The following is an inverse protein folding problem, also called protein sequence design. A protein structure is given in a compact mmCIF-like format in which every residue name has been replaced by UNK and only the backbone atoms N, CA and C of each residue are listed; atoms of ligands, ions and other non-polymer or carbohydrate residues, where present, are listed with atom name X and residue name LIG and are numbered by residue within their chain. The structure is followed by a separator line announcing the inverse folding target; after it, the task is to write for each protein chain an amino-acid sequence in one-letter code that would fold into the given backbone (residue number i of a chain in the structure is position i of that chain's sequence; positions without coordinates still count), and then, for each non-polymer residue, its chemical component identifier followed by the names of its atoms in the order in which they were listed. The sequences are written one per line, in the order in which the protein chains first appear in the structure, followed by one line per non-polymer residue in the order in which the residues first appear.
data_IF_322444830523
#
_entry.id   IF_322444830523
#
_cell.length_a   1.000
_cell.length_b   1.000
_cell.length_c   1.000
_cell.angle_alpha   90.00
_cell.angle_beta   90.00
_cell.angle_gamma   90.00
#
_symmetry.space_group_name_H-M   'P 1'
#
loop_
_entity.id
_entity.type
_entity.pdbx_description
1 polymer ?
#
# COMPACT_ATOMS: atom_id res chain seq x y z
N UNK A 1 13.67 -28.73 -3.61
CA UNK A 1 12.55 -29.45 -5.03
C UNK A 1 11.51 -28.18 -4.51
N UNK A 2 10.77 -27.58 -5.42
CA UNK A 2 9.59 -26.98 -4.89
C UNK A 2 8.32 -27.79 -4.66
N UNK A 3 7.83 -27.26 -3.51
CA UNK A 3 6.93 -28.16 -2.47
C UNK A 3 5.75 -27.87 -3.14
N UNK A 4 5.35 -28.70 -4.45
CA UNK A 4 4.04 -29.05 -5.40
C UNK A 4 2.56 -28.72 -4.11
N UNK A 5 3.52 -28.49 -2.93
CA UNK A 5 1.49 -28.57 -2.51
C UNK A 5 1.73 -27.45 -1.42
N UNK A 6 2.17 -26.30 -1.59
CA UNK A 6 2.23 -25.47 -0.43
C UNK A 6 0.84 -24.70 -0.20
N UNK A 7 0.06 -24.81 0.70
CA UNK A 7 -0.94 -23.96 1.04
C UNK A 7 -0.57 -22.74 0.67
N UNK A 8 -2.00 -21.39 0.81
CA UNK A 8 -1.25 -20.28 0.52
C UNK A 8 -1.43 -19.38 1.66
N UNK A 9 -1.84 -19.95 2.51
CA UNK A 9 -1.07 -19.71 4.11
C UNK A 9 0.16 -20.53 4.15
N UNK A 10 0.77 -20.79 3.64
CA UNK A 10 2.27 -21.22 3.82
C UNK A 10 3.27 -20.23 2.78
N UNK A 11 2.39 -19.68 1.98
CA UNK A 11 3.12 -18.63 0.54
C UNK A 11 2.95 -17.39 1.63
N UNK A 12 1.86 -16.95 1.90
CA UNK A 12 1.62 -15.94 2.84
C UNK A 12 3.12 -15.93 3.88
N UNK A 13 3.17 -16.79 5.16
CA UNK A 13 3.68 -16.94 6.14
C UNK A 13 5.39 -16.66 6.04
N UNK A 14 5.31 -17.35 4.61
CA UNK A 14 7.06 -17.20 4.01
C UNK A 14 7.32 -15.56 3.23
N UNK A 15 5.96 -14.86 3.14
CA UNK A 15 5.95 -13.53 2.75
C UNK A 15 6.42 -12.43 3.62
N UNK A 16 5.50 -12.41 5.12
CA UNK A 16 5.57 -12.31 6.06
C UNK A 16 6.64 -11.73 6.74
N UNK A 17 7.45 -13.56 6.35
CA UNK A 17 8.98 -13.83 6.94
C UNK A 17 9.98 -12.68 6.27
N UNK A 18 9.74 -12.68 4.96
CA UNK A 18 10.62 -12.46 4.03
C UNK A 18 10.90 -10.39 4.45
N UNK A 19 9.25 -9.97 4.64
CA UNK A 19 8.97 -8.62 5.16
C UNK A 19 9.54 -8.12 6.56
N UNK A 20 9.34 -8.79 7.53
CA UNK A 20 9.38 -8.85 8.67
C UNK A 20 10.85 -9.21 9.54
N UNK A 21 11.62 -10.10 8.61
CA UNK A 21 12.81 -10.69 8.77
C UNK A 21 14.15 -9.39 9.04
N UNK A 22 14.84 -9.23 9.85
CA UNK A 22 16.16 -8.07 9.75
C UNK A 22 16.78 -8.62 9.37
N UNK A 23 17.21 -9.41 8.95
CA UNK A 23 17.99 -10.53 7.56
C UNK A 23 17.39 -9.66 6.20
N UNK A 24 16.40 -9.12 5.72
CA UNK A 24 15.61 -8.72 4.52
C UNK A 24 15.20 -7.37 5.33
N UNK A 25 14.01 -7.07 4.76
CA UNK A 25 13.41 -5.63 4.81
C UNK A 25 13.31 -5.21 5.95
N UNK A 26 12.82 -6.34 7.43
CA UNK A 26 12.60 -5.31 8.72
C UNK A 26 11.56 -4.31 8.72
N UNK A 27 10.24 -4.81 8.13
CA UNK A 27 8.78 -4.09 8.14
C UNK A 27 8.44 -4.48 9.50
N UNK A 28 7.65 -3.71 10.14
CA UNK A 28 6.75 -3.89 11.18
C UNK A 28 5.83 -4.45 11.08
N UNK A 29 5.34 -5.25 11.72
CA UNK A 29 4.21 -6.51 11.60
C UNK A 29 3.54 -5.80 11.96
N UNK A 30 2.07 -4.81 11.38
CA UNK A 30 1.16 -4.39 12.04
C UNK A 30 -0.13 -5.68 12.72
N UNK A 31 0.19 -6.79 12.58
CA UNK A 31 -0.67 -7.73 12.87
C UNK A 31 -1.63 -8.28 12.05
N UNK A 32 -2.49 -9.08 12.14
CA UNK A 32 -4.23 -9.73 11.69
C UNK A 32 -5.10 -8.60 11.73
N UNK A 33 -5.60 -8.41 11.11
CA UNK A 33 -6.72 -6.97 10.81
C UNK A 33 -8.09 -7.55 10.72
N UNK A 34 -8.46 -8.71 10.17
CA UNK A 34 -9.58 -9.61 10.06
C UNK A 34 -10.79 -9.03 10.69
N UNK A 35 -10.48 -8.43 12.19
CA UNK A 35 -11.82 -8.19 13.10
C UNK A 35 -11.51 -6.65 12.95
N UNK A 36 -11.05 -6.15 12.61
CA UNK A 36 -11.07 -4.26 12.69
C UNK A 36 -11.35 -3.71 10.84
N UNK A 37 -12.34 -2.74 11.53
CA UNK A 37 -12.18 -1.88 9.81
C UNK A 37 -11.39 -1.13 9.45
N UNK A 38 -10.90 -1.52 8.34
CA UNK A 38 -9.76 -0.29 8.23
C UNK A 38 -9.56 0.47 7.01
N UNK A 39 -8.59 1.29 7.31
CA UNK A 39 -8.48 2.63 6.14
C UNK A 39 -7.25 2.69 5.07
N UNK A 40 -7.34 3.02 4.01
CA UNK A 40 -6.20 3.26 3.40
C UNK A 40 -5.04 4.43 3.94
N UNK A 41 -5.95 4.88 4.80
CA UNK A 41 -4.58 5.89 5.82
C UNK A 41 -5.39 5.75 6.59
N UNK A 42 -3.95 5.42 7.76
CA UNK A 42 -3.59 5.29 9.34
C UNK A 42 -3.04 6.41 9.72
N UNK A 43 -4.36 7.26 9.95
CA UNK A 43 -3.94 8.71 10.25
C UNK A 43 -3.36 9.11 11.18
N UNK A 44 -2.81 8.64 12.62
CA UNK A 44 -2.46 8.65 13.65
C UNK A 44 -1.10 8.12 13.66
N UNK A 45 -0.89 7.13 12.61
CA UNK A 45 0.71 6.48 12.61
C UNK A 45 1.41 7.82 11.22
N UNK A 46 0.32 8.31 10.59
CA UNK A 46 0.85 9.53 9.18
C UNK A 46 1.38 10.82 10.30
N UNK A 47 0.29 11.11 11.36
CA UNK A 47 0.43 11.93 12.32
C UNK A 47 2.20 11.85 13.26
N UNK A 48 2.01 10.82 13.57
CA UNK A 48 2.87 10.59 14.54
C UNK A 48 4.26 10.52 13.88
N UNK A 49 4.56 10.11 12.59
CA UNK A 49 5.66 10.26 11.61
C UNK A 49 6.12 11.45 11.10
N UNK A 50 4.78 12.28 10.45
CA UNK A 50 4.88 13.38 10.47
C UNK A 50 5.50 14.71 11.08
N UNK A 51 5.50 14.52 12.36
CA UNK A 51 5.76 15.17 13.90
C UNK A 51 6.74 14.67 14.40
N UNK A 52 7.20 13.58 13.99
CA UNK A 52 8.50 12.68 14.73
C UNK A 52 9.92 13.70 13.90
N UNK A 53 10.94 14.37 15.12
CA UNK A 53 11.74 14.60 14.63
C UNK A 53 13.06 13.80 13.83
N UNK A 54 12.63 12.34 13.75
CA UNK A 54 13.82 12.07 13.29
C UNK A 54 12.67 11.10 11.69
N UNK A 55 11.74 11.83 11.56
CA UNK A 55 10.82 11.62 10.38
C UNK A 55 10.60 13.13 9.72
N UNK A 56 9.00 13.82 10.04
CA UNK A 56 8.72 14.30 9.18
C UNK A 56 9.62 15.59 9.46
N UNK A 57 9.08 15.83 11.01
CA UNK A 57 9.27 16.97 11.58
C UNK A 57 8.66 18.21 11.82
N UNK A 58 7.24 17.77 11.28
CA UNK A 58 6.56 19.33 11.03
C UNK A 58 5.76 19.72 12.09
N UNK A 59 5.22 20.71 12.48
CA UNK A 59 4.36 21.29 13.23
C UNK A 59 2.51 20.48 13.53
N UNK A 60 2.25 19.76 14.21
CA UNK A 60 0.93 19.41 14.52
C UNK A 60 -0.05 19.93 13.22
N UNK A 61 -0.39 21.37 13.50
CA UNK A 61 -1.33 21.90 12.62
C UNK A 61 -0.74 21.81 11.08
N UNK A 62 0.33 21.91 10.75
CA UNK A 62 1.35 21.43 9.26
C UNK A 62 0.73 20.02 8.56
N UNK A 63 1.15 19.01 9.75
CA UNK A 63 0.66 17.54 9.50
C UNK A 63 -0.82 17.22 9.52
N UNK A 64 -1.79 17.69 9.90
CA UNK A 64 -2.92 17.47 10.01
C UNK A 64 -3.35 18.09 9.15
N UNK A 65 -3.43 19.48 8.48
CA UNK A 65 -3.35 20.16 7.11
C UNK A 65 -3.03 19.19 6.13
N UNK A 66 -1.89 18.18 6.21
CA UNK A 66 -1.55 17.86 4.72
C UNK A 66 -1.86 16.67 4.88
N UNK A 67 -2.61 15.61 6.10
CA UNK A 67 -3.13 14.83 6.10
C UNK A 67 -4.83 14.92 5.69
N UNK A 68 -5.62 15.91 5.80
CA UNK A 68 -6.65 16.53 5.68
C UNK A 68 -6.31 16.95 3.89
N UNK A 69 -5.85 17.01 3.28
CA UNK A 69 -5.71 17.47 1.55
C UNK A 69 -5.19 15.86 1.32
N UNK A 70 -4.73 14.99 1.57
CA UNK A 70 -4.21 13.83 1.26
C UNK A 70 -5.62 13.14 1.52
N UNK A 71 -6.62 12.98 2.43
CA UNK A 71 -7.70 11.94 2.81
C UNK A 71 -8.85 12.98 1.46
N UNK A 72 -8.99 14.20 1.62
CA UNK A 72 -9.42 14.74 0.14
C UNK A 72 -9.53 14.26 -1.12
N UNK A 73 -7.97 13.90 -1.44
CA UNK A 73 -7.66 13.16 -2.93
C UNK A 73 -7.80 11.93 -2.75
N UNK A 74 -7.76 11.46 -2.01
CA UNK A 74 -8.05 9.79 -1.85
C UNK A 74 -9.37 9.60 -2.14
N UNK A 75 -10.03 10.32 -1.61
CA UNK A 75 -11.44 9.96 -1.72
C UNK A 75 -12.42 11.27 -2.96
N UNK A 76 -11.99 11.61 -3.85
CA UNK A 76 -12.45 12.12 -4.78
C UNK A 76 -12.13 11.30 -5.81
N UNK A 77 -13.25 10.43 -5.95
CA UNK A 77 -13.83 9.59 -7.00
C UNK A 77 -14.73 9.77 -8.08
N UNK A 78 -14.80 11.05 -8.14
CA UNK A 78 -15.74 11.82 -8.96
C UNK A 78 -15.12 11.53 -10.75
N UNK A 79 -13.76 11.55 -10.87
CA UNK A 79 -13.27 11.12 -11.81
C UNK A 79 -13.09 9.71 -12.14
N UNK A 80 -13.51 9.12 -11.98
CA UNK A 80 -12.85 7.38 -11.31
C UNK A 80 -11.90 7.09 -10.39
N UNK A 81 -11.35 5.70 -10.23
CA UNK A 81 -10.27 5.82 -9.27
C UNK A 81 -8.51 5.93 -9.74
N UNK A 82 -8.51 5.73 -10.90
CA UNK A 82 -7.48 6.03 -11.98
C UNK A 82 -7.24 7.32 -11.29
N UNK A 83 -8.03 8.26 -11.20
CA UNK A 83 -7.45 9.86 -11.45
C UNK A 83 -7.37 10.36 -9.95
N UNK A 84 -8.18 9.72 -9.04
CA UNK A 84 -8.04 9.93 -7.90
C UNK A 84 -6.53 8.92 -7.28
N UNK A 85 -6.12 8.17 -7.45
CA UNK A 85 -5.03 7.34 -7.57
C UNK A 85 -3.80 8.26 -8.14
N UNK A 86 -3.79 8.77 -9.55
CA UNK A 86 -2.77 9.65 -9.90
C UNK A 86 -2.35 10.52 -9.23
N UNK A 87 -4.15 11.85 -8.74
CA UNK A 87 -3.63 12.91 -7.83
C UNK A 87 -3.22 12.43 -6.39
N UNK A 88 -3.05 11.53 -5.75
CA UNK A 88 -2.60 10.82 -4.32
C UNK A 88 -0.97 10.59 -4.79
N UNK A 89 -0.53 10.18 -6.16
CA UNK A 89 0.35 9.79 -6.46
C UNK A 89 1.07 10.59 -6.69
N UNK A 90 0.40 12.10 -7.02
CA UNK A 90 1.48 13.46 -7.19
C UNK A 90 1.80 14.37 -5.77
N UNK A 91 0.75 13.66 -4.96
CA UNK A 91 1.06 14.27 -3.46
C UNK A 91 2.06 13.68 -3.11
N UNK A 92 2.12 12.25 -2.81
CA UNK A 92 3.14 11.20 -2.30
C UNK A 92 4.48 11.59 -2.66
N UNK A 93 4.25 12.12 -4.28
CA UNK A 93 5.91 12.29 -4.66
C UNK A 93 6.73 13.78 -4.90
N UNK A 94 5.71 14.57 -4.85
CA UNK A 94 6.03 15.90 -4.22
C UNK A 94 5.87 16.98 -3.13
N UNK A 95 4.95 16.27 -2.35
CA UNK A 95 4.69 16.50 -1.39
C UNK A 95 3.14 17.18 -1.02
N UNK A 96 2.99 17.96 -0.52
CA UNK A 96 1.65 19.13 -0.22
C UNK A 96 2.12 20.17 -0.05
N UNK A 97 1.81 21.42 -0.45
CA UNK A 97 1.92 23.16 0.07
C UNK A 97 0.83 23.09 1.01
N UNK A 98 1.27 23.66 2.31
CA UNK A 98 0.82 24.19 3.13
C UNK A 98 0.80 25.08 3.63
N UNK A 99 -0.64 25.93 4.05
CA UNK A 99 0.06 27.47 4.53
C UNK A 99 -0.75 27.20 5.96
N UNK A 100 0.14 26.96 7.70
CA UNK A 100 0.47 27.10 9.00
C UNK A 100 -0.90 28.16 9.12
N UNK A 101 -0.50 29.13 8.75
CA UNK A 101 -1.59 29.87 9.28
C UNK A 101 -1.70 31.44 7.78
N UNK A 102 -2.45 32.16 7.62
CA UNK A 102 -2.67 32.84 7.09
C UNK A 102 -1.86 34.21 6.77
N UNK A 103 -1.22 34.49 5.71
CA UNK A 103 -0.19 35.56 5.39
C UNK A 103 1.01 34.74 5.58
N UNK A 104 1.40 33.51 6.30
CA UNK A 104 2.43 32.74 5.64
C UNK A 104 2.39 32.39 4.53
N UNK A 105 3.90 31.94 3.94
CA UNK A 105 4.22 31.09 2.88
C UNK A 105 4.15 29.74 3.23
N UNK A 106 3.82 29.24 2.18
CA UNK A 106 3.04 27.77 2.34
C UNK A 106 4.56 27.34 2.33
N UNK A 107 4.41 25.83 3.22
CA UNK A 107 5.49 24.79 3.60
C UNK A 107 5.37 23.94 2.64
N UNK A 108 5.83 22.89 2.27
CA UNK A 108 6.29 22.02 1.45
C UNK A 108 5.89 20.27 2.65
N UNK A 109 5.10 20.01 3.01
CA UNK A 109 5.05 19.13 3.42
C UNK A 109 4.98 17.34 2.62
N UNK A 110 6.17 16.69 2.99
CA UNK A 110 6.53 15.87 2.14
C UNK A 110 5.80 14.09 3.01
N UNK A 111 5.01 13.09 2.92
CA UNK A 111 4.52 12.53 3.14
C UNK A 111 5.41 11.25 3.18
N UNK A 112 6.65 11.39 2.48
CA UNK A 112 7.60 10.32 2.05
C UNK A 112 8.93 10.87 2.37
N UNK A 113 9.65 10.57 3.41
CA UNK A 113 11.18 10.98 2.55
C UNK A 113 11.89 9.68 1.69
N UNK A 114 12.09 10.94 0.53
CA UNK A 114 12.66 10.18 -0.78
C UNK A 114 14.14 10.20 -0.57
N UNK A 115 14.80 11.03 0.14
CA UNK A 115 15.90 11.37 0.10
C UNK A 115 16.72 10.15 0.84
N UNK A 116 16.02 9.92 1.98
CA UNK A 116 16.49 9.34 2.99
C UNK A 116 15.48 8.14 3.50
N UNK A 117 15.45 6.94 2.32
CA UNK A 117 14.02 6.22 2.31
C UNK A 117 13.80 5.09 3.74
N UNK A 118 14.77 5.02 4.23
CA UNK A 118 14.86 4.23 5.67
C UNK A 118 14.43 5.17 6.80
N UNK A 119 14.20 6.09 6.36
CA UNK A 119 13.59 7.00 7.81
C UNK A 119 12.40 6.77 7.67
N UNK A 120 11.63 6.41 6.55
CA UNK A 120 10.28 6.00 6.73
C UNK A 120 9.66 5.21 7.29
N UNK A 121 8.99 4.57 7.85
CA UNK A 121 8.08 3.47 8.55
C UNK A 121 7.44 2.62 7.99
N UNK A 122 7.88 1.15 7.72
CA UNK A 122 7.40 0.66 7.05
C UNK A 122 6.70 -0.73 8.19
N UNK A 123 5.34 -0.86 6.98
CA UNK A 123 4.83 -1.62 7.95
C UNK A 123 3.44 -3.08 6.99
N UNK A 124 4.08 -4.12 7.41
CA UNK A 124 3.10 -4.80 6.81
C UNK A 124 1.82 -5.70 7.70
N UNK A 125 0.36 -5.42 6.88
CA UNK A 125 -0.59 -6.22 7.59
C UNK A 125 -1.25 -7.27 6.93
N UNK A 126 -1.39 -8.07 7.65
CA UNK A 126 -2.34 -9.35 7.14
C UNK A 126 -3.93 -9.31 7.19
N UNK A 127 -4.42 -9.93 6.41
CA UNK A 127 -6.21 -10.30 6.51
C UNK A 127 -7.27 -8.76 6.77
N UNK A 128 -6.61 -7.39 5.95
CA UNK A 128 -6.92 -6.02 6.11
C UNK A 128 -8.56 -6.42 6.01
N UNK A 129 -9.32 -6.71 6.77
CA UNK A 129 -10.93 -6.51 6.75
C UNK A 129 -11.26 -4.68 6.10
N UNK A 130 -11.31 -4.47 4.46
CA UNK A 130 -12.25 -3.61 4.16
C UNK A 130 -13.73 -3.60 4.23
N UNK A 131 -14.60 -2.37 4.49
CA UNK A 131 -15.87 -2.65 4.93
C UNK A 131 -16.21 -1.57 3.20
N UNK A 132 -17.07 -1.85 1.99
CA UNK A 132 -18.06 -1.54 1.69
C UNK A 132 -19.22 -2.28 1.54
N UNK A 133 -20.14 -2.01 0.61
CA UNK A 133 -21.44 -2.94 0.42
C UNK A 133 -21.08 -4.41 0.41
N UNK A 134 -19.84 -4.74 0.35
CA UNK A 134 -19.74 -6.20 0.26
C UNK A 134 -17.99 -6.47 0.87
N UNK A 135 -18.04 -6.95 2.48
CA UNK A 135 -16.72 -7.19 2.56
C UNK A 135 -14.97 -7.97 1.81
N UNK A 136 -14.68 -7.31 1.84
CA UNK A 136 -13.43 -8.13 0.86
C UNK A 136 -11.97 -7.81 1.92
N UNK A 137 -11.27 -8.97 1.85
CA UNK A 137 -9.59 -9.08 2.91
C UNK A 137 -8.81 -9.48 1.72
N UNK A 138 -8.11 -8.31 1.30
CA UNK A 138 -6.45 -8.80 0.52
C UNK A 138 -5.37 -9.37 1.40
N UNK A 139 -4.56 -10.39 1.30
CA UNK A 139 -4.29 -11.34 1.86
C UNK A 139 -3.13 -10.28 2.79
N UNK A 140 -2.52 -9.16 2.11
CA UNK A 140 -1.08 -8.65 2.82
C UNK A 140 -1.70 -7.09 2.04
N UNK A 141 -1.03 -5.75 3.07
CA UNK A 141 -1.22 -4.89 2.82
C UNK A 141 0.11 -4.10 3.48
N UNK A 142 0.83 -3.37 2.04
CA UNK A 142 2.23 -2.43 2.32
C UNK A 142 1.72 -1.48 3.06
N UNK A 143 2.28 -0.63 4.01
CA UNK A 143 1.77 0.90 4.35
C UNK A 143 3.12 1.50 4.87
N UNK A 144 3.55 2.49 4.17
CA UNK A 144 4.30 3.04 4.65
C UNK A 144 4.21 4.42 5.15
N UNK A 145 4.49 4.79 6.50
CA UNK A 145 4.39 6.13 7.19
C UNK A 145 2.62 6.27 7.39
N UNK A 146 2.11 4.91 7.40
CA UNK A 146 0.86 4.81 7.70
C UNK A 146 -0.37 4.88 6.73
N UNK A 147 0.32 5.02 5.42
CA UNK A 147 -0.50 5.18 3.91
C UNK A 147 -0.47 3.62 3.31
N UNK A 148 -1.46 3.01 3.13
CA UNK A 148 -1.39 1.88 2.00
C UNK A 148 -1.13 2.13 0.35
N UNK A 149 0.45 1.56 0.07
CA UNK A 149 0.84 1.88 -0.70
C UNK A 149 0.53 0.36 -1.69
N UNK A 150 0.73 -0.59 -1.37
CA UNK A 150 1.13 -1.76 -2.00
C UNK A 150 -0.46 -3.00 -1.36
N UNK A 151 -0.93 -3.61 -2.10
CA UNK A 151 -1.53 -4.41 -1.66
C UNK A 151 -1.14 -5.88 -2.48
N UNK A 152 -1.13 -7.17 -1.61
CA UNK A 152 -0.89 -8.34 -2.55
C UNK A 152 -1.93 -9.18 -2.27
N UNK A 153 -1.92 -10.38 -3.12
CA UNK A 153 -3.18 -11.61 -3.46
C UNK A 153 -1.98 -12.50 -3.39
N UNK A 154 -2.00 -13.48 -2.64
CA UNK A 154 -0.91 -14.83 -2.64
C UNK A 154 -2.19 -15.92 -3.25
N UNK A 155 -1.55 -16.59 -3.95
CA UNK A 155 -2.80 -18.05 -4.66
C UNK A 155 -1.55 -19.40 -4.09
N UNK A 156 -2.48 -20.61 -3.78
CA UNK A 156 -1.22 -21.70 -3.46
C UNK A 156 -1.05 -22.00 -4.76
N UNK A 157 0.27 -22.63 -5.03
CA UNK A 157 1.14 -23.43 -5.38
C UNK A 157 0.20 -24.03 -7.51
N UNK A 158 -0.50 -24.50 -6.85
CA UNK A 158 -1.21 -25.07 -7.80
C UNK A 158 -2.61 -24.46 -8.41
N UNK A 159 -2.51 -23.05 -7.99
CA UNK A 159 -3.71 -22.13 -8.85
C UNK A 159 -2.70 -20.60 -9.62
N UNK A 160 -3.16 -20.60 -10.86
CA UNK A 160 -2.53 -19.68 -11.56
C UNK A 160 -2.36 -18.38 -10.71
N UNK A 161 -1.23 -17.50 -11.19
CA UNK A 161 -1.36 -16.18 -10.44
C UNK A 161 -2.60 -15.15 -11.26
N UNK A 162 -2.82 -15.43 -12.65
CA UNK A 162 -4.16 -14.43 -13.18
C UNK A 162 -5.17 -14.96 -12.42
N UNK A 163 -5.47 -15.64 -11.78
CA UNK A 163 -6.67 -15.92 -10.74
C UNK A 163 -6.15 -14.47 -9.53
N UNK A 164 -5.14 -14.39 -8.67
CA UNK A 164 -5.16 -13.26 -7.89
C UNK A 164 -5.29 -12.29 -8.47
N UNK A 165 -4.80 -11.69 -9.81
CA UNK A 165 -4.98 -10.65 -10.57
C UNK A 165 -6.55 -10.28 -10.68
N UNK A 166 -7.40 -11.12 -11.23
CA UNK A 166 -8.19 -11.28 -11.29
C UNK A 166 -8.90 -10.69 -9.99
N UNK A 167 -8.77 -11.63 -9.08
CA UNK A 167 -9.35 -10.68 -7.79
C UNK A 167 -9.40 -9.38 -7.59
N UNK A 168 -7.93 -9.21 -7.62
CA UNK A 168 -7.48 -7.88 -7.27
C UNK A 168 -8.08 -7.11 -8.18
N UNK A 169 -8.46 -7.41 -9.49
CA UNK A 169 -8.96 -5.84 -10.41
C UNK A 169 -10.69 -5.88 -9.66
N UNK A 170 -11.24 -7.08 -9.50
CA UNK A 170 -12.78 -7.00 -8.72
C UNK A 170 -12.68 -6.60 -7.57
N UNK A 171 -11.39 -6.68 -6.56
CA UNK A 171 -11.49 -5.42 -5.24
C UNK A 171 -11.42 -4.24 -5.72
N UNK A 172 -11.27 -3.63 -6.74
CA UNK A 172 -10.84 -2.00 -7.51
C UNK A 172 -12.60 -1.80 -7.75
N UNK A 173 -13.50 -2.81 -8.51
CA UNK A 173 -15.09 -2.29 -8.43
C UNK A 173 -15.62 -1.45 -7.05
N UNK A 174 -16.45 -0.84 -7.74
CA UNK A 174 -17.56 0.42 -6.80
C UNK A 174 -18.18 -0.69 -5.74
N UNK A 175 -18.64 -1.85 -6.12
CA UNK A 175 -19.31 -2.53 -5.05
C UNK A 175 -18.66 -3.10 -3.29
N UNK A 176 -17.31 -2.98 -4.09
CA UNK A 176 -16.17 -3.43 -3.26
C UNK A 176 -15.14 -2.31 -2.63
N UNK A 177 -14.00 -2.63 -2.82
CA UNK A 177 -13.57 -1.84 -1.60
C UNK A 177 -12.54 -0.46 -2.78
N UNK A 178 -13.31 -0.02 -3.93
CA UNK A 178 -12.47 1.10 -5.04
C UNK A 178 -12.20 2.46 -4.13
N UNK A 179 -12.40 2.88 -3.14
CA UNK A 179 -11.85 4.00 -2.41
C UNK A 179 -10.56 3.53 -1.46
N UNK A 180 -10.71 2.13 -1.05
CA UNK A 180 -9.13 1.80 -0.54
C UNK A 180 -7.92 2.03 -1.49
N UNK A 181 -8.27 1.17 -2.95
CA UNK A 181 -7.34 1.64 -3.91
C UNK A 181 -6.75 2.85 -4.37
N UNK A 182 -7.20 4.00 -3.93
CA UNK A 182 -6.87 4.90 -4.35
C UNK A 182 -5.71 5.93 -3.85
N UNK A 183 -4.97 5.15 -2.63
CA UNK A 183 -3.73 5.56 -2.27
C UNK A 183 -2.93 4.03 -2.83
N UNK A 184 -2.96 3.10 -3.15
CA UNK A 184 -2.34 1.46 -3.81
C UNK A 184 -1.80 2.02 -5.17
N UNK A 185 -0.04 2.26 -4.72
CA UNK A 185 0.48 1.87 -6.11
C UNK A 185 0.46 0.97 -6.45
N UNK A 186 1.00 -0.15 -5.90
CA UNK A 186 1.62 -1.41 -6.35
C UNK A 186 0.23 -2.53 -6.22
N UNK A 187 -0.67 -3.23 -7.60
CA UNK A 187 -1.22 -3.92 -7.31
C UNK A 187 -0.17 -5.64 -7.56
N UNK A 188 -0.51 -6.48 -6.46
CA UNK A 188 0.72 -7.79 -6.53
C UNK A 188 0.42 -9.18 -6.19
N UNK A 189 0.17 -9.85 -7.43
CA UNK A 189 -0.11 -11.21 -7.21
C UNK A 189 0.74 -12.14 -7.34
N UNK A 190 0.72 -12.95 -6.61
CA UNK A 190 2.01 -14.32 -6.94
C UNK A 190 1.33 -15.21 -6.11
N UNK A 191 2.24 -16.68 -6.50
CA UNK A 191 2.54 -17.91 -5.52
C UNK A 191 3.78 -18.51 -5.88
N UNK A 192 3.99 -19.48 -5.61
CA UNK A 192 5.76 -19.88 -5.27
C UNK A 192 5.39 -20.66 -6.85
N UNK A 193 5.03 -20.86 -7.63
CA UNK A 193 5.48 -21.54 -8.63
C UNK A 193 5.55 -20.66 -10.07
N UNK A 194 4.53 -19.43 -9.81
CA UNK A 194 4.84 -18.19 -11.08
C UNK A 194 5.30 -17.37 -10.86
N UNK A 195 5.83 -16.95 -9.32
CA UNK A 195 6.16 -16.36 -8.86
C UNK A 195 5.35 -14.16 -8.74
N UNK A 196 5.99 -13.28 -8.61
CA UNK A 196 4.96 -12.21 -8.90
C UNK A 196 4.72 -11.55 -10.07
N UNK A 197 3.37 -11.18 -9.94
CA UNK A 197 3.20 -10.27 -11.44
C UNK A 197 2.35 -8.69 -10.49
N UNK A 198 2.66 -7.88 -10.88
CA UNK A 198 2.89 -6.55 -10.18
C UNK A 198 1.61 -5.27 -11.49
N UNK A 199 1.08 -4.29 -11.56
CA UNK A 199 0.72 -3.42 -11.94
C UNK A 199 0.12 -2.52 -11.02
N UNK A 200 -0.44 -1.61 -11.31
CA UNK A 200 -0.94 -0.07 -10.70
C UNK A 200 -2.78 -0.65 -10.63
N UNK A 201 -3.25 0.32 -10.10
CA UNK A 201 -4.75 0.03 -9.91
C UNK A 201 -5.69 0.59 -11.67
N UNK A 202 -6.33 -0.59 -11.56
CA UNK A 202 -7.39 -0.73 -13.03
C UNK A 202 -6.21 -1.10 -14.15
N UNK A 203 -5.02 -1.44 -13.69
CA UNK A 203 -4.34 -2.28 -14.98
C UNK A 203 -5.07 -3.62 -15.49
N UNK A 204 -5.27 -3.94 -16.83
CA UNK A 204 -5.69 -5.13 -17.30
C UNK A 204 -4.94 -5.83 -16.92
N UNK A 205 -5.35 -7.40 -16.61
CA UNK A 205 -4.21 -8.59 -16.21
C UNK A 205 -3.27 -8.92 -17.58
N UNK A 206 -3.73 -8.22 -18.68
CA UNK A 206 -2.56 -8.70 -19.59
C UNK A 206 -1.84 -7.84 -19.87
N UNK A 207 -1.50 -6.40 -18.96
CA UNK A 207 -0.46 -6.13 -19.13
C UNK A 207 0.88 -5.99 -17.24
N UNK A 208 0.36 -7.15 -16.50
CA UNK A 208 0.43 -6.60 -15.59
C UNK A 208 2.05 -7.62 -15.46
N UNK A 209 3.35 -6.88 -14.85
CA UNK A 209 4.63 -7.36 -15.43
C UNK A 209 4.75 -8.20 -14.89
N UNK A 210 6.03 -9.23 -14.74
CA UNK A 210 6.63 -9.98 -14.12
C UNK A 210 7.74 -9.45 -13.17
N UNK A 211 7.55 -9.75 -12.04
CA UNK A 211 9.21 -9.30 -10.97
C UNK A 211 9.97 -10.13 -11.05
N UNK A 212 11.27 -9.25 -12.02
CA UNK A 212 12.19 -10.13 -12.17
C UNK A 212 12.91 -10.18 -11.45
N UNK A 213 13.64 -11.70 -11.04
CA UNK A 213 15.04 -11.66 -10.43
C UNK A 213 16.04 -11.10 -10.86
N UNK A 214 16.64 -10.75 -10.18
CA UNK A 214 18.36 -9.67 -10.70
C UNK A 214 19.00 -11.00 -10.62
N UNK A 215 19.49 -11.42 -11.87
CA UNK A 215 20.41 -12.42 -11.88
C UNK A 215 21.87 -11.73 -11.99
N UNK A 216 22.03 -11.72 -10.79
CA UNK A 216 23.81 -11.18 -10.80
C UNK A 216 24.56 -12.10 -11.30
N UNK A 217 25.00 -11.15 -12.78
CA UNK A 217 25.45 -12.03 -13.69
C UNK A 217 27.21 -12.08 -12.59
N UNK A 218 27.28 -12.87 -12.45
CA UNK A 218 29.04 -12.98 -11.54
C UNK A 218 29.96 -13.29 -12.82
#
# INVERSE_FOLDING_TARGET
MPKINETERQTQDRILHLFCSAEYLDYEYAGNLQHTINTNIREKDLLAWLTDSHGGGYSITLAEKAIDQLIKAANNLEHGLYHANQTVYTLLKYGIPVTETAGKTPTTVYLIDWNHPLQNRFFIAEEVTIRSESERRPDLVVFVNGIALAVLELKRATVSVAAGIRQLLSNQEPYFNKPFFSTIQFCIAGNYTEGLRYGTVETEEKYYLEWKNETVHT
#
